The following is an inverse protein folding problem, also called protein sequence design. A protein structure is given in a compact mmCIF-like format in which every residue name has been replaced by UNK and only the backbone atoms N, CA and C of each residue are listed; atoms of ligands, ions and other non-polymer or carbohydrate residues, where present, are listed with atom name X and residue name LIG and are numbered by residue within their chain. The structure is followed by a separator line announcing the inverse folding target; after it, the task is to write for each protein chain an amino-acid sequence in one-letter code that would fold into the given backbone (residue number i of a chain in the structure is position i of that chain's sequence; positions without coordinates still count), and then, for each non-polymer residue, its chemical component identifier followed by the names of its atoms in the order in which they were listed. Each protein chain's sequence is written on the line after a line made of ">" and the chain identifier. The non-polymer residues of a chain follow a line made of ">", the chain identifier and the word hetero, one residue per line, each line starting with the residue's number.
data_IF_990183392081
#
_entry.id   IF_990183392081
#
_cell.length_a   1.000
_cell.length_b   1.000
_cell.length_c   1.000
_cell.angle_alpha   90.00
_cell.angle_beta   90.00
_cell.angle_gamma   90.00
#
_symmetry.space_group_name_H-M   'P 1'
#
loop_
_entity.id
_entity.type
_entity.pdbx_description
1 polymer ?
#
# COMPACT_ATOMS: atom_id res chain seq x y z
N UNK A 1 -4.18 54.67 71.10
CA UNK A 1 -4.08 54.09 69.59
C UNK A 1 -3.66 52.81 68.72
N UNK A 2 -4.97 52.28 68.73
CA UNK A 2 -4.84 50.72 68.08
C UNK A 2 -5.29 50.58 66.33
N UNK A 3 -4.27 50.70 65.91
CA UNK A 3 -4.54 50.99 64.09
C UNK A 3 -4.93 49.14 63.38
N UNK A 4 -6.62 49.46 62.79
CA UNK A 4 -7.20 48.68 62.19
C UNK A 4 -6.77 48.63 61.51
N UNK A 5 -6.46 47.24 60.65
CA UNK A 5 -5.55 46.81 59.30
C UNK A 5 -7.33 46.14 58.73
N UNK A 6 -7.37 47.15 57.42
CA UNK A 6 -8.62 46.80 56.62
C UNK A 6 -7.88 45.81 55.55
N UNK A 7 -8.61 44.67 55.40
CA UNK A 7 -8.21 43.46 54.31
C UNK A 7 -9.21 43.43 53.52
N UNK A 8 -9.19 43.82 52.06
CA UNK A 8 -9.54 44.03 51.16
C UNK A 8 -9.73 42.47 50.76
N UNK A 9 -10.99 42.23 50.76
CA UNK A 9 -11.12 40.85 50.15
C UNK A 9 -11.36 40.96 48.56
N UNK A 10 -10.09 40.26 47.65
CA UNK A 10 -10.53 40.48 46.51
C UNK A 10 -10.88 39.39 46.01
N UNK A 11 -12.53 39.81 45.33
CA UNK A 11 -13.21 38.56 44.84
C UNK A 11 -12.80 37.95 43.59
N UNK A 12 -11.67 36.83 43.41
CA UNK A 12 -11.51 36.48 42.34
C UNK A 12 -13.08 35.98 41.42
N UNK A 13 -13.05 36.52 40.23
CA UNK A 13 -14.38 36.03 39.76
C UNK A 13 -13.79 34.51 38.97
N UNK A 14 -14.76 33.62 38.72
CA UNK A 14 -14.54 32.30 38.37
C UNK A 14 -13.93 32.39 37.10
N UNK A 15 -12.71 32.16 36.69
CA UNK A 15 -12.13 31.89 35.01
C UNK A 15 -13.31 30.85 34.45
N UNK A 16 -13.67 31.29 33.23
CA UNK A 16 -14.93 31.00 32.33
C UNK A 16 -13.78 29.91 32.11
N UNK A 17 -14.37 28.67 32.67
CA UNK A 17 -14.01 27.63 31.58
C UNK A 17 -14.10 27.48 30.31
N UNK A 18 -13.39 28.19 29.30
CA UNK A 18 -13.33 27.79 27.76
C UNK A 18 -14.53 26.23 27.92
N UNK A 19 -14.85 26.62 26.95
CA UNK A 19 -15.65 25.14 26.20
C UNK A 19 -14.69 24.48 25.60
N UNK A 20 -14.42 23.04 25.30
CA UNK A 20 -13.24 22.02 24.79
C UNK A 20 -13.62 23.30 23.43
N UNK A 21 -12.82 24.02 23.04
CA UNK A 21 -13.37 24.38 21.14
C UNK A 21 -12.84 23.31 20.08
N UNK A 22 -14.11 23.36 19.55
CA UNK A 22 -14.33 22.71 18.74
C UNK A 22 -13.16 22.20 17.51
N UNK A 23 -12.05 21.41 16.90
CA UNK A 23 -11.60 21.37 16.03
C UNK A 23 -11.89 21.79 15.18
N UNK A 24 -11.23 22.56 14.91
CA UNK A 24 -11.09 23.12 13.24
C UNK A 24 -10.30 22.79 12.26
N UNK A 25 -10.45 22.02 11.35
CA UNK A 25 -9.67 21.42 10.21
C UNK A 25 -8.21 22.45 9.77
N UNK A 26 -7.13 22.49 9.55
CA UNK A 26 -6.36 23.08 8.18
C UNK A 26 -6.58 23.94 7.69
N UNK A 27 -7.09 24.72 7.03
CA UNK A 27 -7.54 25.44 5.70
C UNK A 27 -6.74 24.44 4.15
N UNK A 28 -7.25 24.23 3.62
CA UNK A 28 -7.46 23.38 2.17
C UNK A 28 -5.70 24.03 1.62
N UNK A 29 -5.77 25.44 1.63
CA UNK A 29 -4.65 26.30 1.01
C UNK A 29 -3.27 25.94 1.36
N UNK A 30 -3.30 26.03 2.73
CA UNK A 30 -2.13 25.48 3.49
C UNK A 30 -1.29 24.11 3.82
N UNK A 31 -2.29 23.17 2.69
CA UNK A 31 -1.67 21.51 2.90
C UNK A 31 -1.36 21.67 1.70
N UNK A 32 -0.22 21.34 0.92
CA UNK A 32 0.73 20.88 -0.50
C UNK A 32 -0.23 19.48 -0.83
N UNK A 33 -0.70 19.61 -1.98
CA UNK A 33 -1.43 18.74 -2.84
C UNK A 33 -2.54 17.97 -2.46
N UNK A 34 -3.38 18.53 -1.49
CA UNK A 34 -4.99 18.39 -0.55
C UNK A 34 -5.81 18.89 -1.74
N UNK A 35 -6.50 18.30 -2.12
CA UNK A 35 -8.21 17.84 -2.91
C UNK A 35 -9.20 18.22 -2.87
N UNK A 36 -9.12 20.13 -2.37
CA UNK A 36 -10.76 20.52 -1.64
C UNK A 36 -11.78 19.62 -2.24
N UNK A 37 -12.13 19.92 -3.88
CA UNK A 37 -13.13 19.11 -4.35
C UNK A 37 -13.03 17.79 -4.82
N UNK A 38 -14.47 17.27 -5.15
CA UNK A 38 -14.31 16.15 -5.74
C UNK A 38 -13.19 15.20 -6.72
N UNK A 39 -12.22 14.76 -6.47
CA UNK A 39 -11.47 14.38 -7.54
C UNK A 39 -12.37 13.95 -8.77
N UNK A 40 -11.85 14.63 -10.05
CA UNK A 40 -12.89 14.26 -11.33
C UNK A 40 -12.00 12.99 -12.22
N UNK A 41 -12.56 11.58 -11.18
CA UNK A 41 -11.68 10.48 -11.37
C UNK A 41 -12.79 9.52 -11.46
N UNK A 42 -13.04 8.31 -11.93
CA UNK A 42 -13.83 6.95 -12.31
C UNK A 42 -13.38 5.79 -12.51
N UNK A 43 -14.10 4.92 -11.82
CA UNK A 43 -13.51 3.84 -11.37
C UNK A 43 -14.14 3.15 -12.78
N UNK A 44 -13.05 2.39 -13.40
CA UNK A 44 -13.35 1.62 -15.09
C UNK A 44 -12.89 0.59 -14.56
N UNK A 45 -13.54 -0.68 -15.33
CA UNK A 45 -13.39 -1.77 -14.82
C UNK A 45 -12.58 -2.43 -16.63
N UNK A 46 -11.64 -3.07 -16.34
CA UNK A 46 -11.05 -3.49 -18.06
C UNK A 46 -10.38 -4.11 -17.78
N UNK A 47 -9.73 -4.30 -19.07
CA UNK A 47 -7.93 -5.13 -18.99
C UNK A 47 -7.43 -3.95 -19.21
N UNK A 48 -5.61 -3.54 -19.24
CA UNK A 48 -5.24 -2.72 -19.73
C UNK A 48 -3.89 -3.45 -20.89
N UNK A 49 -3.91 -2.76 -21.91
CA UNK A 49 -3.36 -3.65 -23.09
C UNK A 49 -1.84 -3.62 -22.84
N UNK A 50 -0.86 -3.88 -23.74
CA UNK A 50 0.74 -3.86 -23.42
C UNK A 50 1.04 -2.63 -23.67
N UNK A 51 -0.07 -1.56 -24.31
CA UNK A 51 0.38 0.22 -24.09
C UNK A 51 -0.06 0.54 -22.62
N UNK A 52 -0.59 -0.37 -22.30
CA UNK A 52 -1.29 0.81 -20.62
C UNK A 52 -3.02 1.27 -21.15
N UNK A 53 -3.55 0.74 -21.70
CA UNK A 53 -4.80 1.51 -22.45
C UNK A 53 -5.92 0.84 -21.98
N UNK A 54 -6.54 1.16 -20.92
CA UNK A 54 -7.90 0.14 -20.48
C UNK A 54 -8.76 -0.20 -22.04
N UNK A 55 -9.02 -1.19 -22.18
CA UNK A 55 -9.84 -2.14 -23.38
C UNK A 55 -10.97 -2.33 -22.76
N UNK A 56 -12.22 -2.29 -23.55
CA UNK A 56 -13.41 -3.33 -22.81
C UNK A 56 -13.25 -4.69 -23.36
N UNK A 57 -13.73 -5.17 -22.46
CA UNK A 57 -14.22 -6.83 -22.24
C UNK A 57 -14.59 -7.64 -23.50
N UNK A 58 -15.15 -6.62 -24.24
CA UNK A 58 -16.19 -6.98 -25.75
C UNK A 58 -14.89 -7.86 -27.08
N UNK A 59 -13.81 -7.27 -26.69
CA UNK A 59 -12.51 -7.91 -27.52
C UNK A 59 -11.48 -8.99 -27.32
N UNK A 60 -12.00 -9.40 -25.75
CA UNK A 60 -10.87 -10.08 -25.18
C UNK A 60 -11.71 -11.03 -24.28
N UNK A 61 -11.77 -12.80 -24.67
CA UNK A 61 -12.38 -13.39 -24.59
C UNK A 61 -11.94 -14.41 -23.18
N UNK A 62 -11.14 -13.46 -21.85
CA UNK A 62 -10.91 -14.29 -20.71
C UNK A 62 -11.37 -13.10 -19.61
N UNK A 63 -12.41 -13.38 -18.94
CA UNK A 63 -12.75 -12.49 -17.47
C UNK A 63 -11.34 -12.41 -16.58
N UNK A 64 -10.35 -12.84 -16.83
CA UNK A 64 -9.70 -13.45 -15.90
C UNK A 64 -8.62 -12.55 -15.62
N UNK A 65 -8.84 -11.30 -16.35
CA UNK A 65 -7.23 -10.11 -15.90
C UNK A 65 -8.87 -9.09 -15.79
N UNK A 66 -10.21 -8.35 -15.43
CA UNK A 66 -10.38 -7.92 -15.57
C UNK A 66 -9.81 -7.13 -14.11
N UNK A 67 -9.64 -5.75 -13.84
CA UNK A 67 -9.49 -5.23 -12.75
C UNK A 67 -9.88 -3.52 -12.42
N UNK A 68 -10.42 -3.01 -11.42
CA UNK A 68 -10.61 -1.70 -11.38
C UNK A 68 -9.75 -1.04 -11.56
N UNK A 69 -9.69 0.25 -12.31
CA UNK A 69 -8.60 1.44 -12.60
C UNK A 69 -9.29 2.96 -12.28
N UNK A 70 -8.33 3.33 -11.41
CA UNK A 70 -8.45 4.95 -11.26
C UNK A 70 -8.07 5.97 -12.74
N UNK A 71 -9.25 6.09 -13.21
CA UNK A 71 -9.10 7.07 -14.38
C UNK A 71 -9.24 8.01 -13.89
N UNK A 72 -8.08 9.51 -14.17
CA UNK A 72 -8.63 10.56 -13.81
C UNK A 72 -9.06 11.79 -15.23
N UNK A 73 -9.71 12.36 -15.42
CA UNK A 73 -9.82 13.49 -16.18
C UNK A 73 -9.62 14.96 -15.72
N UNK A 74 -8.77 15.89 -16.48
CA UNK A 74 -8.84 16.95 -16.52
C UNK A 74 -7.19 17.20 -15.23
N UNK A 75 -7.19 18.35 -14.63
CA UNK A 75 -6.20 19.00 -13.55
C UNK A 75 -5.82 17.48 -12.14
N UNK A 76 -6.35 16.73 -12.27
CA UNK A 76 -5.95 15.77 -10.85
C UNK A 76 -4.44 15.14 -11.01
N UNK A 77 -4.13 15.04 -10.00
CA UNK A 77 -2.81 13.70 -9.92
C UNK A 77 -2.56 12.80 -10.55
N UNK A 78 -1.56 12.79 -11.64
CA UNK A 78 -1.35 11.25 -12.37
C UNK A 78 -0.92 10.20 -11.70
N UNK A 79 -1.74 9.65 -10.61
CA UNK A 79 -1.83 8.02 -9.85
C UNK A 79 -1.02 7.23 -10.38
N UNK A 80 -0.57 6.89 -11.54
CA UNK A 80 0.67 6.50 -11.91
C UNK A 80 1.80 6.61 -12.27
N UNK A 81 1.69 7.70 -11.84
CA UNK A 81 3.27 8.20 -11.80
C UNK A 81 3.59 8.82 -10.19
N UNK A 82 2.80 8.61 -9.25
CA UNK A 82 2.97 8.59 -7.58
C UNK A 82 3.55 6.91 -6.95
N UNK A 83 4.61 7.51 -6.40
CA UNK A 83 5.16 6.69 -5.53
C UNK A 83 3.91 5.66 -4.71
N UNK A 84 4.01 4.27 -4.20
CA UNK A 84 2.75 4.11 -3.34
C UNK A 84 3.14 4.98 -1.89
N UNK A 85 4.60 5.26 -1.62
CA UNK A 85 4.56 6.40 -0.30
C UNK A 85 3.56 7.62 -0.50
N UNK A 86 4.08 8.24 -1.48
CA UNK A 86 3.27 9.37 -1.94
C UNK A 86 1.61 9.29 -2.21
N UNK A 87 1.17 7.91 -2.78
CA UNK A 87 -0.10 7.96 -2.71
C UNK A 87 -0.57 7.61 -1.20
N UNK A 88 0.38 6.96 -0.25
CA UNK A 88 -0.23 7.20 1.20
C UNK A 88 -0.53 8.07 1.73
N UNK A 89 0.68 9.28 1.37
CA UNK A 89 0.66 10.22 2.03
C UNK A 89 -0.64 11.50 1.64
N UNK A 90 -0.74 11.25 0.62
CA UNK A 90 -1.93 12.32 -0.14
C UNK A 90 -3.38 11.74 0.41
N UNK A 91 -3.50 10.18 0.44
CA UNK A 91 -4.93 9.59 1.29
C UNK A 91 -4.95 10.06 2.48
N UNK A 92 -4.00 9.57 3.57
CA UNK A 92 -3.61 10.56 5.02
C UNK A 92 -3.52 11.85 5.29
N UNK A 93 -3.26 12.85 4.10
CA UNK A 93 -3.18 13.94 4.17
C UNK A 93 -5.15 14.32 4.18
N UNK A 94 -5.69 13.79 3.81
CA UNK A 94 -7.25 13.68 4.52
C UNK A 94 -7.58 13.63 5.46
N UNK A 95 -6.83 12.36 6.27
CA UNK A 95 -7.42 12.15 7.68
C UNK A 95 -6.54 13.21 8.65
N UNK A 96 -5.26 13.46 8.01
CA UNK A 96 -4.37 14.35 8.99
C UNK A 96 -4.90 15.60 9.33
N UNK A 97 -6.06 16.43 8.14
CA UNK A 97 -6.19 17.56 8.11
C UNK A 97 -7.47 17.56 8.90
N UNK A 98 -7.52 16.77 9.52
CA UNK A 98 -9.03 16.70 10.56
C UNK A 98 -8.94 16.03 11.79
N UNK A 99 -7.44 15.89 12.53
CA UNK A 99 -6.59 15.89 13.38
C UNK A 99 -6.29 14.48 13.94
N UNK A 100 -6.74 13.76 12.82
CA UNK A 100 -6.31 11.71 12.80
C UNK A 100 -5.24 11.80 13.39
N UNK A 101 -4.79 11.16 14.55
CA UNK A 101 -3.10 10.83 14.59
C UNK A 101 -2.95 9.59 14.84
N UNK A 102 -3.93 8.65 14.92
CA UNK A 102 -3.71 7.22 14.70
C UNK A 102 -2.59 6.73 13.84
N UNK A 103 -1.39 7.18 12.78
CA UNK A 103 -0.89 6.73 12.46
C UNK A 103 0.36 5.48 12.62
N UNK A 104 0.29 4.33 12.84
CA UNK A 104 1.08 3.02 13.28
C UNK A 104 2.04 3.48 12.46
N UNK A 105 1.98 3.69 11.22
CA UNK A 105 3.43 3.26 10.37
C UNK A 105 4.08 4.59 10.73
N UNK A 106 5.50 4.32 11.78
CA UNK A 106 6.36 5.09 12.23
C UNK A 106 6.77 6.67 11.13
N UNK A 107 7.22 6.27 9.86
CA UNK A 107 7.61 7.41 8.74
C UNK A 107 5.97 8.35 8.58
N UNK A 108 4.89 7.63 8.84
CA UNK A 108 3.91 8.16 8.53
C UNK A 108 3.61 9.19 9.38
N UNK A 109 3.58 8.76 11.16
CA UNK A 109 3.46 9.52 12.31
C UNK A 109 4.72 10.63 11.79
N UNK A 110 5.85 10.78 12.03
CA UNK A 110 6.65 11.61 11.54
C UNK A 110 6.55 12.49 10.32
N UNK A 111 6.04 12.00 9.38
CA UNK A 111 5.72 12.98 8.15
C UNK A 111 4.43 13.97 8.57
N UNK A 112 3.54 13.59 9.21
CA UNK A 112 2.59 14.32 9.54
C UNK A 112 3.13 15.52 10.96
N UNK A 113 3.80 14.80 11.80
CA UNK A 113 4.49 15.59 13.11
C UNK A 113 5.08 16.62 12.80
N UNK A 114 5.70 16.85 11.44
CA UNK A 114 7.03 17.39 11.18
C UNK A 114 6.03 18.91 10.46
N UNK A 115 4.64 18.23 10.05
CA UNK A 115 3.75 19.42 8.86
C UNK A 115 3.49 20.82 9.98
N UNK A 116 3.26 22.13 9.56
CA UNK A 116 3.60 23.03 10.51
C UNK A 116 1.48 23.54 10.34
N UNK A 117 0.83 22.38 9.76
CA UNK A 117 -0.19 22.67 9.51
C UNK A 117 -1.69 21.49 10.32
N UNK A 118 -0.64 20.64 11.15
CA UNK A 118 -1.20 19.03 11.60
C UNK A 118 -1.38 19.47 12.77
N UNK A 119 -2.54 19.43 13.34
CA UNK A 119 -3.01 19.71 15.20
C UNK A 119 -3.51 18.17 15.25
N UNK A 120 -2.57 17.44 16.08
CA UNK A 120 -3.75 16.01 16.87
C UNK A 120 -4.78 16.46 17.00
N UNK A 121 -5.75 15.95 16.94
CA UNK A 121 -6.98 15.75 17.99
C UNK A 121 -7.29 14.27 18.56
N UNK A 122 -7.07 14.27 20.04
CA UNK A 122 -7.38 13.46 21.06
C UNK A 122 -8.76 12.89 20.95
N UNK A 123 -9.96 13.34 20.38
CA UNK A 123 -10.85 13.35 19.77
C UNK A 123 -11.59 13.47 18.41
N UNK A 124 -10.41 12.99 18.06
CA UNK A 124 -10.74 12.84 16.44
C UNK A 124 -12.02 11.49 16.44
N UNK A 125 -12.93 11.87 15.22
CA UNK A 125 -14.20 11.21 14.97
C UNK A 125 -14.18 11.19 13.03
N UNK A 126 -14.34 9.66 12.40
CA UNK A 126 -14.31 9.96 11.50
C UNK A 126 -15.60 10.49 10.78
N UNK A 127 -16.49 10.84 11.51
CA UNK A 127 -18.03 11.37 11.53
C UNK A 127 -17.93 13.00 10.37
N UNK A 128 -16.37 13.91 11.30
CA UNK A 128 -16.54 14.76 10.72
C UNK A 128 -15.52 15.30 9.02
N UNK A 129 -15.30 13.85 8.87
CA UNK A 129 -14.80 14.29 7.53
C UNK A 129 -15.88 14.51 6.37
N UNK A 130 -15.81 15.41 5.75
CA UNK A 130 -16.89 15.94 4.69
C UNK A 130 -17.29 14.34 3.66
N UNK A 131 -18.09 14.71 3.06
CA UNK A 131 -18.63 13.70 1.87
C UNK A 131 -17.39 13.53 0.87
N UNK A 132 -17.00 14.60 0.12
CA UNK A 132 -16.44 15.16 -0.43
C UNK A 132 -14.71 14.15 0.19
N UNK A 133 -14.11 14.86 1.13
CA UNK A 133 -13.37 13.81 1.31
C UNK A 133 -13.08 12.17 1.56
N UNK A 134 -14.27 12.21 1.90
CA UNK A 134 -14.43 10.07 1.96
C UNK A 134 -14.43 9.67 0.40
N UNK A 135 -14.94 10.14 -0.05
CA UNK A 135 -15.10 10.15 -1.72
C UNK A 135 -13.51 10.26 -2.32
N UNK A 136 -12.74 11.04 -1.90
CA UNK A 136 -11.48 11.19 -2.11
C UNK A 136 -10.23 10.39 -1.91
N UNK A 137 -10.90 10.38 -0.51
CA UNK A 137 -10.17 9.09 0.48
C UNK A 137 -10.17 7.28 -0.13
N UNK A 138 -11.37 7.27 -0.47
CA UNK A 138 -11.59 6.20 -1.16
C UNK A 138 -11.07 5.81 -2.88
N UNK A 139 -11.02 7.03 -3.56
CA UNK A 139 -10.73 6.88 -4.71
C UNK A 139 -9.32 6.92 -4.91
N UNK A 140 -8.07 7.29 -3.53
CA UNK A 140 -6.94 7.11 -3.75
C UNK A 140 -6.41 6.05 -3.39
N UNK A 141 -7.09 5.28 -2.46
CA UNK A 141 -7.26 3.72 -1.70
C UNK A 141 -7.47 2.94 -3.18
N UNK A 142 -8.44 3.15 -3.56
CA UNK A 142 -8.42 2.53 -4.66
C UNK A 142 -7.45 2.41 -6.00
N UNK A 143 -6.54 3.48 -6.85
CA UNK A 143 -5.80 3.96 -6.75
C UNK A 143 -4.32 2.97 -6.41
N UNK A 144 -4.53 2.99 -5.22
CA UNK A 144 -3.09 2.27 -4.41
C UNK A 144 -3.45 0.47 -4.37
N UNK A 145 -4.78 0.61 -4.70
CA UNK A 145 -4.90 -1.29 -5.00
C UNK A 145 -4.83 -1.38 -6.54
N UNK A 146 -5.03 -0.52 -7.48
CA UNK A 146 -5.04 -0.70 -8.91
C UNK A 146 -3.72 -0.80 -9.33
N UNK A 147 -2.71 -0.43 -8.70
CA UNK A 147 -1.29 -0.90 -9.71
C UNK A 147 -0.97 -2.51 -9.58
N UNK A 148 -0.50 -2.84 -10.99
CA UNK A 148 -0.38 -3.91 -11.28
C UNK A 148 1.32 -4.48 -10.86
N UNK A 149 0.89 -5.79 -10.70
CA UNK A 149 2.18 -6.70 -9.97
C UNK A 149 3.24 -6.38 -11.11
N UNK A 150 3.21 -5.89 -12.02
CA UNK A 150 4.38 -5.82 -13.21
C UNK A 150 5.02 -4.30 -13.28
N UNK A 151 4.30 -3.51 -12.74
CA UNK A 151 4.55 -1.55 -12.10
C UNK A 151 4.86 -1.69 -11.17
N UNK A 152 4.19 -2.72 -10.39
CA UNK A 152 5.32 -2.62 -8.90
C UNK A 152 6.71 -3.26 -9.35
N UNK A 153 6.55 -4.33 -9.60
CA UNK A 153 8.39 -4.76 -9.55
C UNK A 153 9.08 -4.10 -10.40
N UNK A 154 9.00 -3.64 -11.35
CA UNK A 154 9.26 -2.40 -12.56
C UNK A 154 10.25 -1.51 -11.06
N UNK A 155 9.25 -0.83 -10.23
CA UNK A 155 9.35 0.61 -9.66
C UNK A 155 10.64 -0.09 -9.04
N UNK A 156 10.50 -1.51 -8.24
CA UNK A 156 11.42 -1.85 -6.90
C UNK A 156 12.58 -1.82 -8.00
N UNK A 157 12.60 -2.86 -8.56
CA UNK A 157 13.83 -2.95 -9.72
C UNK A 157 14.63 -1.98 -10.11
N UNK A 158 13.53 -0.81 -10.45
CA UNK A 158 14.44 0.54 -11.00
C UNK A 158 15.21 0.88 -9.47
N UNK A 159 14.39 1.22 -8.58
CA UNK A 159 15.07 1.48 -7.30
C UNK A 159 16.41 1.01 -6.65
N UNK A 160 16.40 -0.72 -6.61
CA UNK A 160 17.65 -1.45 -6.47
C UNK A 160 18.51 -1.60 -7.66
N UNK A 161 17.84 -1.34 -8.91
CA UNK A 161 19.15 -0.84 -9.93
C UNK A 161 20.05 0.60 -9.53
N UNK A 162 19.29 1.70 -9.21
CA UNK A 162 19.68 2.75 -8.83
C UNK A 162 20.81 2.49 -7.68
N UNK A 163 20.70 1.42 -6.40
CA UNK A 163 21.73 1.19 -5.74
C UNK A 163 22.37 -0.07 -6.03
N UNK A 164 22.75 -0.02 -7.20
CA UNK A 164 23.59 -1.15 -8.05
C UNK A 164 23.46 -2.39 -7.96
N UNK A 165 22.69 -2.74 -7.60
CA UNK A 165 21.92 -3.94 -7.91
C UNK A 165 21.61 -4.42 -9.44
N UNK A 166 22.36 -6.07 -9.77
CA UNK A 166 22.65 -6.62 -10.53
C UNK A 166 22.50 -8.42 -10.39
N UNK A 167 21.20 -8.73 -11.51
CA UNK A 167 20.39 -9.86 -11.63
C UNK A 167 21.17 -11.24 -12.10
N UNK A 168 22.85 -10.79 -13.11
CA UNK A 168 23.08 -11.50 -13.66
C UNK A 168 22.20 -12.56 -14.65
N UNK A 169 20.93 -12.19 -15.06
CA UNK A 169 20.19 -12.55 -15.77
C UNK A 169 19.94 -12.17 -17.26
N UNK A 170 21.58 -11.64 -17.82
CA UNK A 170 21.93 -11.66 -19.50
C UNK A 170 21.59 -12.90 -19.55
N UNK A 171 20.87 -12.71 -21.29
CA UNK A 171 20.98 -14.11 -22.25
C UNK A 171 21.92 -14.49 -22.43
N UNK A 172 22.64 -15.94 -22.48
CA UNK A 172 23.61 -16.79 -22.86
C UNK A 172 23.51 -17.33 -24.51
N UNK A 173 24.44 -16.57 -24.42
CA UNK A 173 24.41 -17.28 -26.19
C UNK A 173 25.58 -18.77 -26.86
N UNK A 174 25.12 -19.77 -27.12
CA UNK A 174 26.24 -20.41 -27.56
C UNK A 174 26.62 -20.26 -28.91
N UNK A 175 27.89 -20.11 -29.23
CA UNK A 175 28.45 -19.61 -29.91
C UNK A 175 29.50 -21.12 -30.27
N UNK A 176 30.02 -21.14 -31.34
CA UNK A 176 30.18 -22.62 -31.97
C UNK A 176 31.92 -22.96 -31.22
N UNK A 177 32.54 -22.44 -30.08
CA UNK A 177 33.65 -22.26 -29.80
C UNK A 177 34.04 -21.92 -27.95
N UNK A 178 32.53 -21.28 -27.89
CA UNK A 178 32.38 -20.39 -26.78
C UNK A 178 31.08 -19.96 -26.43
N UNK A 179 30.82 -20.34 -25.01
CA UNK A 179 29.53 -19.15 -24.84
C UNK A 179 29.47 -17.99 -24.10
N UNK A 180 28.68 -16.98 -24.53
CA UNK A 180 28.74 -15.51 -23.82
C UNK A 180 27.89 -15.00 -23.18
N UNK A 181 27.72 -13.93 -22.37
CA UNK A 181 26.29 -13.35 -22.07
C UNK A 181 26.32 -11.77 -22.84
N UNK A 182 25.01 -11.87 -23.43
CA UNK A 182 24.92 -9.95 -23.67
C UNK A 182 23.64 -10.16 -23.99
N UNK A 183 23.55 -8.43 -24.04
CA UNK A 183 22.43 -8.02 -24.01
C UNK A 183 21.84 -6.86 -25.44
N UNK A 184 23.25 -7.31 -26.35
CA UNK A 184 23.32 -6.82 -27.95
C UNK A 184 22.34 -8.09 -28.39
N UNK A 185 22.05 -7.62 -29.13
CA UNK A 185 21.16 -8.85 -30.08
C UNK A 185 22.56 -8.70 -31.65
N UNK A 186 23.64 -9.80 -31.62
CA UNK A 186 24.20 -9.83 -32.67
C UNK A 186 23.35 -10.86 -33.62
N UNK A 187 22.49 -10.07 -34.54
CA UNK A 187 21.77 -11.04 -34.99
C UNK A 187 21.83 -9.95 -36.60
N UNK A 188 22.24 -11.29 -37.63
CA UNK A 188 21.85 -10.73 -39.06
C UNK A 188 20.90 -9.43 -39.40
N UNK A 189 20.51 -8.77 -40.53
CA UNK A 189 19.50 -8.26 -40.73
C UNK A 189 18.23 -8.89 -40.63
N UNK A 190 17.04 -8.31 -40.08
CA UNK A 190 15.76 -8.78 -40.48
C UNK A 190 15.34 -9.61 -42.15
N UNK A 191 15.24 -10.68 -41.73
CA UNK A 191 14.81 -11.61 -43.06
C UNK A 191 12.91 -12.39 -42.54
N UNK A 192 12.35 -12.75 -43.72
CA UNK A 192 11.37 -13.72 -43.13
C UNK A 192 11.57 -15.51 -42.76
N UNK A 193 13.25 -15.66 -43.46
CA UNK A 193 14.03 -17.12 -42.86
C UNK A 193 14.28 -17.03 -41.30
N UNK A 194 14.70 -15.85 -40.53
CA UNK A 194 15.00 -15.33 -39.41
C UNK A 194 14.31 -14.53 -38.19
N UNK A 195 13.06 -14.44 -39.00
CA UNK A 195 12.27 -13.22 -37.86
C UNK A 195 11.66 -14.00 -37.09
N UNK A 196 11.46 -15.25 -36.85
CA UNK A 196 11.34 -16.52 -35.04
C UNK A 196 12.58 -16.63 -34.56
N UNK A 197 13.55 -16.50 -35.02
CA UNK A 197 14.92 -16.77 -34.12
C UNK A 197 14.88 -14.92 -33.31
N UNK A 198 15.13 -13.93 -34.27
CA UNK A 198 14.87 -12.60 -33.84
C UNK A 198 13.56 -12.29 -33.10
N UNK A 199 12.66 -12.77 -33.19
CA UNK A 199 11.61 -12.12 -31.94
C UNK A 199 11.98 -13.05 -30.68
N UNK A 200 12.01 -14.55 -30.51
CA UNK A 200 12.80 -15.20 -29.48
C UNK A 200 13.94 -14.53 -28.79
N UNK A 201 15.10 -13.73 -29.42
CA UNK A 201 16.00 -13.10 -28.50
C UNK A 201 15.76 -11.95 -28.34
N UNK A 202 14.58 -11.11 -28.92
CA UNK A 202 14.21 -10.24 -28.14
C UNK A 202 13.30 -9.84 -26.93
N UNK A 203 12.74 -10.96 -27.43
CA UNK A 203 11.80 -11.47 -25.99
C UNK A 203 12.77 -11.80 -24.71
N UNK A 204 13.58 -12.57 -24.92
CA UNK A 204 14.93 -12.94 -23.92
C UNK A 204 15.23 -11.67 -23.34
N UNK A 205 16.02 -10.75 -24.72
CA UNK A 205 16.73 -9.50 -23.65
C UNK A 205 15.84 -8.78 -22.63
N UNK A 206 14.20 -8.35 -23.29
CA UNK A 206 13.29 -7.47 -22.64
C UNK A 206 12.50 -8.34 -21.39
N UNK A 207 13.26 -9.93 -21.08
CA UNK A 207 12.68 -10.71 -19.72
C UNK A 207 13.90 -10.13 -19.15
N UNK A 208 15.24 -9.83 -19.23
CA UNK A 208 16.39 -9.74 -18.62
C UNK A 208 15.91 -8.55 -18.01
N UNK A 209 16.48 -8.63 -16.27
CA UNK A 209 16.25 -7.29 -15.43
C UNK A 209 17.73 -6.83 -16.00
N UNK A 210 18.83 -7.56 -15.97
CA UNK A 210 20.43 -6.65 -16.18
C UNK A 210 20.09 -6.04 -17.61
N UNK A 211 19.39 -6.28 -18.85
CA UNK A 211 19.27 -6.04 -20.21
C UNK A 211 18.75 -4.93 -19.91
N UNK A 212 17.31 -4.18 -19.01
CA UNK A 212 16.83 -3.55 -18.64
C UNK A 212 17.66 -1.75 -18.24
N UNK A 213 18.34 -2.53 -17.10
CA UNK A 213 18.74 -1.26 -16.29
C UNK A 213 20.10 -1.49 -16.35
N UNK A 214 20.77 -1.99 -16.87
CA UNK A 214 22.80 -1.52 -17.29
C UNK A 214 23.20 -1.74 -18.48
N UNK A 215 24.04 -0.83 -18.97
CA UNK A 215 24.28 -0.57 -19.97
C UNK A 215 24.89 -1.77 -21.30
N UNK A 216 24.00 -3.18 -21.26
CA UNK A 216 24.27 -4.06 -21.96
C UNK A 216 25.26 -4.47 -21.48
N UNK A 217 26.37 -4.65 -20.86
CA UNK A 217 27.37 -5.47 -19.93
C UNK A 217 26.91 -6.50 -19.44
N UNK A 218 27.37 -7.79 -19.61
CA UNK A 218 26.95 -8.53 -18.68
C UNK A 218 27.52 -8.38 -17.56
N UNK A 219 26.74 -8.10 -16.43
CA UNK A 219 27.62 -8.33 -15.12
C UNK A 219 27.42 -9.39 -13.87
N UNK A 220 27.75 -9.96 -13.29
CA UNK A 220 27.75 -11.03 -12.41
C UNK A 220 26.23 -10.31 -11.46
N UNK A 221 25.78 -11.32 -11.02
CA UNK A 221 24.71 -10.52 -9.97
C UNK A 221 25.22 -10.42 -8.89
N UNK A 222 24.75 -9.37 -8.09
CA UNK A 222 24.98 -8.34 -6.94
C UNK A 222 24.28 -7.92 -6.69
N UNK A 223 23.66 -7.66 -4.43
CA UNK A 223 23.05 -7.14 -4.29
C UNK A 223 22.72 -5.87 -4.13
N UNK A 224 21.51 -5.30 -3.97
CA UNK A 224 21.49 -3.71 -3.89
C UNK A 224 22.64 -3.07 -2.88
N UNK A 225 23.71 -2.08 -2.89
CA UNK A 225 23.89 -1.44 -1.64
C UNK A 225 23.08 -0.82 -0.89
N UNK A 226 22.26 -1.26 0.08
CA UNK A 226 21.34 -0.41 0.80
C UNK A 226 22.08 0.95 1.27
N UNK A 227 22.98 0.97 1.60
CA UNK A 227 23.97 2.53 1.93
C UNK A 227 23.41 3.86 0.71
N UNK A 228 23.50 3.40 -0.42
CA UNK A 228 22.98 3.98 -1.43
C UNK A 228 21.18 4.43 -1.73
N UNK A 229 20.51 3.54 -0.68
CA UNK A 229 18.88 4.08 -0.84
C UNK A 229 18.69 4.71 0.11
N UNK A 230 18.12 6.04 -0.20
CA UNK A 230 17.85 6.82 0.90
C UNK A 230 16.14 6.18 1.80
N UNK A 231 16.51 6.71 2.81
CA UNK A 231 15.24 6.58 3.66
C UNK A 231 13.93 6.26 3.26
N UNK A 232 13.17 7.53 2.27
CA UNK A 232 12.46 7.46 1.73
C UNK A 232 12.09 6.29 0.42
N UNK A 233 13.52 5.83 -0.04
CA UNK A 233 13.07 4.83 -1.53
C UNK A 233 12.76 3.51 -0.02
N UNK A 234 13.71 3.34 0.83
CA UNK A 234 14.06 1.91 1.56
C UNK A 234 11.68 2.07 2.37
N UNK A 235 11.47 3.24 2.38
CA UNK A 235 9.76 2.90 2.74
C UNK A 235 9.08 2.57 1.70
N UNK A 236 9.45 3.19 0.11
CA UNK A 236 8.83 3.01 -0.74
C UNK A 236 8.94 1.29 -1.02
N UNK A 237 10.43 0.94 -1.01
CA UNK A 237 10.46 -0.39 -1.50
C UNK A 237 9.51 -1.47 -0.25
N UNK A 238 9.52 -0.85 0.85
CA UNK A 238 8.71 -2.01 1.36
C UNK A 238 7.23 -2.06 1.35
N UNK A 239 6.60 -0.92 1.01
CA UNK A 239 5.50 -0.26 0.56
C UNK A 239 5.07 -1.09 -0.93
N UNK A 240 5.90 -1.73 -1.99
CA UNK A 240 6.15 -2.06 -2.78
C UNK A 240 6.03 -3.52 -2.81
N UNK A 241 6.78 -4.02 -2.18
CA UNK A 241 7.03 -5.60 -1.41
C UNK A 241 5.54 -6.42 -0.87
N UNK A 242 5.13 -5.39 -0.07
CA UNK A 242 3.37 -5.29 0.77
C UNK A 242 2.72 -5.62 -0.32
N UNK A 243 2.36 -4.77 -1.26
CA UNK A 243 1.52 -4.64 -2.40
C UNK A 243 1.81 -5.87 -3.26
N UNK A 244 3.07 -6.23 -3.31
CA UNK A 244 2.85 -7.31 -4.05
C UNK A 244 3.02 -8.94 -3.41
N UNK A 245 3.05 -9.06 -2.24
CA UNK A 245 2.57 -9.39 -1.30
C UNK A 245 3.56 -10.63 -1.04
N UNK A 246 5.14 -10.23 -0.50
CA UNK A 246 6.05 -10.57 -0.41
C UNK A 246 6.38 -9.87 1.40
N UNK A 247 5.35 -9.29 1.88
CA UNK A 247 5.38 -8.83 3.18
C UNK A 247 6.38 -8.68 3.95
N UNK A 248 7.09 -7.70 3.21
CA UNK A 248 8.25 -7.28 4.04
C UNK A 248 8.37 -6.00 4.65
N UNK A 249 8.94 -5.47 5.87
CA UNK A 249 8.87 -4.33 6.85
C UNK A 249 9.80 -3.34 6.11
N UNK A 250 8.66 -2.01 6.18
CA UNK A 250 9.16 -0.50 5.32
C UNK A 250 10.64 -0.20 6.34
N UNK A 251 11.24 -1.03 6.84
CA UNK A 251 12.69 -0.52 7.60
C UNK A 251 13.88 -1.20 6.82
N UNK A 252 15.31 -1.24 7.76
CA UNK A 252 16.36 -1.33 7.15
C UNK A 252 16.84 -2.99 6.69
N UNK A 253 15.90 -4.08 7.61
CA UNK A 253 16.13 -4.90 7.89
C UNK A 253 15.33 -6.09 6.98
N UNK A 254 15.44 -5.29 5.71
CA UNK A 254 14.25 -5.67 4.31
C UNK A 254 14.69 -7.38 3.59
N UNK A 255 16.09 -6.78 3.80
CA UNK A 255 16.58 -8.55 2.98
C UNK A 255 16.36 -10.59 4.01
N UNK A 256 15.95 -10.03 5.15
CA UNK A 256 15.12 -10.92 6.09
C UNK A 256 14.04 -11.62 5.78
N UNK A 257 13.21 -10.85 5.27
CA UNK A 257 11.75 -10.68 4.94
C UNK A 257 11.21 -11.36 3.69
N UNK A 258 11.56 -11.86 2.86
CA UNK A 258 11.27 -12.39 1.45
C UNK A 258 10.98 -13.84 2.24
N UNK A 259 12.23 -14.59 2.87
CA UNK A 259 11.71 -15.68 3.87
C UNK A 259 10.37 -15.61 4.93
N UNK A 260 10.11 -14.67 4.97
CA UNK A 260 9.09 -14.49 6.22
C UNK A 260 8.66 -15.27 7.26
N UNK A 261 7.64 -15.64 6.01
CA UNK A 261 6.21 -16.16 6.51
C UNK A 261 6.74 -17.77 7.02
N UNK A 262 7.55 -17.82 6.20
CA UNK A 262 7.89 -19.74 6.99
C UNK A 262 8.55 -19.57 8.08
N UNK A 263 8.78 -18.41 8.97
CA UNK A 263 9.35 -18.31 10.27
C UNK A 263 7.95 -18.10 11.55
N UNK A 264 8.30 -17.55 12.23
CA UNK A 264 7.36 -16.84 13.38
C UNK A 264 7.68 -15.54 13.27
N UNK A 265 6.53 -14.78 12.97
CA UNK A 265 6.30 -13.84 12.85
C UNK A 265 6.41 -12.87 14.59
N UNK A 266 7.56 -11.48 14.08
CA UNK A 266 7.94 -10.98 15.62
C UNK A 266 6.08 -10.09 16.03
N UNK A 267 5.84 -10.05 17.02
CA UNK A 267 4.79 -9.18 17.23
C UNK A 267 4.90 -7.77 17.31
N UNK A 268 6.07 -7.29 17.77
CA UNK A 268 6.46 -5.75 17.34
C UNK A 268 6.63 -5.12 16.16
N UNK A 269 6.75 -6.42 14.88
CA UNK A 269 6.87 -5.65 13.90
C UNK A 269 5.27 -5.97 13.36
N UNK A 270 4.46 -6.98 13.84
CA UNK A 270 3.16 -6.91 13.41
C UNK A 270 2.29 -5.20 13.92
N UNK A 271 2.71 -5.09 15.14
CA UNK A 271 2.31 -3.20 15.82
C UNK A 271 2.09 -2.24 14.77
N UNK A 272 3.30 -2.32 14.20
CA UNK A 272 4.24 -1.90 12.90
C UNK A 272 2.64 -1.43 11.73
N UNK A 273 2.17 -2.16 11.85
CA UNK A 273 1.28 -2.50 10.32
C UNK A 273 0.19 -1.99 11.17
N UNK A 274 -1.23 -1.66 9.37
CA UNK A 274 -2.30 -0.77 9.43
C UNK A 274 -3.42 -2.62 9.70
N UNK A 275 -4.52 -2.30 10.31
CA UNK A 275 -5.39 -3.11 10.04
C UNK A 275 -5.33 -3.23 8.53
N UNK A 276 -5.15 -2.60 7.60
CA UNK A 276 -5.51 -3.27 6.49
C UNK A 276 -4.22 -3.88 5.98
N UNK A 277 -2.52 -3.74 6.81
CA UNK A 277 -1.52 -4.23 6.22
C UNK A 277 -1.96 -5.64 7.09
N UNK A 278 -2.38 -5.68 8.13
CA UNK A 278 -2.62 -6.95 9.04
C UNK A 278 -3.37 -7.95 8.51
N UNK A 279 -4.39 -7.44 7.74
CA UNK A 279 -5.84 -8.13 7.46
C UNK A 279 -4.75 -8.72 6.04
N UNK A 280 -4.52 -8.08 4.71
CA UNK A 280 -3.81 -8.25 4.00
C UNK A 280 -2.70 -9.59 4.33
N UNK A 281 -1.74 -9.23 5.34
CA UNK A 281 -0.72 -10.47 5.56
C UNK A 281 -1.69 -11.89 6.00
N UNK A 282 -2.43 -11.72 7.08
CA UNK A 282 -3.16 -12.97 7.59
C UNK A 282 -3.79 -13.72 6.59
N UNK A 283 -4.24 -12.84 5.13
CA UNK A 283 -4.86 -13.68 4.10
C UNK A 283 -4.01 -14.22 2.80
N UNK A 284 -2.59 -13.60 2.73
CA UNK A 284 -1.66 -13.69 2.43
C UNK A 284 -1.38 -14.91 2.47
N UNK A 285 -1.07 -15.52 3.84
CA UNK A 285 -0.47 -16.94 4.50
C UNK A 285 -1.47 -17.89 3.72
N UNK A 286 -2.76 -17.97 3.57
CA UNK A 286 -3.82 -18.89 3.02
C UNK A 286 -4.22 -18.80 1.40
N UNK A 287 -4.03 -17.56 0.93
CA UNK A 287 -3.55 -17.23 -0.60
C UNK A 287 -2.67 -18.18 -1.02
N UNK A 288 -1.04 -18.50 -0.37
CA UNK A 288 0.02 -19.11 -0.50
C UNK A 288 -0.82 -20.63 -1.02
N UNK A 289 -1.31 -20.93 -0.15
CA UNK A 289 -2.25 -22.34 -0.11
C UNK A 289 -3.66 -22.27 -0.88
N UNK A 290 -3.85 -21.36 -1.83
CA UNK A 290 -4.79 -21.75 -2.76
C UNK A 290 -6.33 -21.18 -2.32
N UNK A 291 -6.44 -20.68 -1.21
CA UNK A 291 -7.60 -20.19 -0.27
C UNK A 291 -8.04 -19.38 -1.64
N UNK A 292 -9.17 -19.67 -2.29
CA UNK A 292 -10.41 -18.59 -2.70
C UNK A 292 -11.00 -17.89 -1.54
N UNK A 293 -11.43 -16.61 -1.70
CA UNK A 293 -11.97 -15.42 -1.10
C UNK A 293 -12.82 -14.91 -1.30
N UNK A 294 -14.36 -14.61 -0.33
CA UNK A 294 -15.53 -14.17 -1.14
C UNK A 294 -15.71 -12.38 -0.94
N UNK A 295 -14.50 -11.98 -0.10
CA UNK A 295 -14.37 -10.91 -0.50
C UNK A 295 -13.81 -10.35 -1.56
N UNK A 296 -14.73 -8.89 -2.06
CA UNK A 296 -14.49 -8.58 -3.14
C UNK A 296 -13.03 -8.18 -3.18
N UNK A 297 -12.82 -6.99 -2.24
CA UNK A 297 -11.05 -6.97 -2.08
C UNK A 297 -10.23 -7.94 -2.10
N UNK A 298 -10.41 -8.76 -1.21
CA UNK A 298 -9.18 -10.04 -1.98
C UNK A 298 -9.10 -10.63 -2.69
N UNK A 299 -9.75 -10.82 -3.47
CA UNK A 299 -10.06 -11.76 -4.71
C UNK A 299 -9.28 -10.33 -5.50
N UNK A 300 -9.90 -9.25 -5.50
CA UNK A 300 -9.27 -8.37 -6.38
C UNK A 300 -8.05 -8.09 -6.17
N UNK A 301 -7.22 -8.08 -4.69
CA UNK A 301 -6.10 -7.64 -4.59
C UNK A 301 -5.02 -9.06 -5.09
N UNK A 302 -5.73 -10.20 -4.45
CA UNK A 302 -4.83 -11.58 -4.86
C UNK A 302 -4.88 -12.23 -6.46
N UNK A 303 -6.27 -11.74 -7.17
CA UNK A 303 -6.39 -12.14 -8.43
C UNK A 303 -5.03 -11.67 -9.47
N UNK A 304 -4.65 -10.09 -9.27
CA UNK A 304 -3.55 -9.35 -9.47
C UNK A 304 -2.00 -10.12 -9.02
N UNK A 305 -1.75 -11.31 -8.49
CA UNK A 305 -0.67 -11.69 -7.84
C UNK A 305 -0.16 -12.84 -8.70
N UNK A 306 0.68 -13.22 -9.19
CA UNK A 306 1.02 -14.13 -10.58
C UNK A 306 1.67 -15.76 -9.69
N UNK A 307 1.74 -15.45 -8.59
CA UNK A 307 2.02 -16.33 -7.80
C UNK A 307 0.25 -17.32 -7.21
N UNK A 308 -0.48 -16.67 -6.73
CA UNK A 308 -1.61 -16.80 -6.27
C UNK A 308 -2.67 -17.61 -7.61
N UNK A 309 -2.71 -19.06 -6.81
CA UNK A 309 -3.26 -19.93 -7.74
C UNK A 309 -4.71 -20.40 -6.85
N UNK A 310 -6.23 -19.88 -7.14
CA UNK A 310 -6.60 -20.35 -6.36
C UNK A 310 -7.37 -22.16 -6.54
N UNK A 311 -7.35 -22.79 -5.53
CA UNK A 311 -7.50 -24.01 -5.39
C UNK A 311 -9.13 -24.44 -5.29
N UNK A 312 -9.95 -25.34 -5.82
CA UNK A 312 -11.30 -25.57 -4.83
C UNK A 312 -11.04 -26.95 -4.28
N UNK A 313 -10.02 -27.76 -3.86
CA UNK A 313 -9.96 -28.82 -2.85
C UNK A 313 -9.06 -27.82 -1.98
N UNK A 314 -8.97 -26.76 -1.56
CA UNK A 314 -8.19 -25.81 -0.33
C UNK A 314 -8.52 -26.61 0.91
N UNK A 315 -7.67 -26.33 1.98
CA UNK A 315 -8.19 -26.91 3.26
C UNK A 315 -7.45 -26.34 4.31
N UNK A 316 -7.65 -25.51 5.52
CA UNK A 316 -7.03 -25.30 6.36
C UNK A 316 -6.44 -26.25 6.97
N UNK A 317 -6.37 -26.91 6.57
CA UNK A 317 -5.00 -29.20 6.59
C UNK A 317 -4.32 -28.53 6.24
N UNK A 318 -4.02 -27.84 4.86
CA UNK A 318 -2.70 -27.61 4.27
C UNK A 318 -2.10 -26.35 5.30
N UNK A 319 -2.19 -25.44 6.30
CA UNK A 319 -1.54 -24.61 6.75
C UNK A 319 -0.45 -25.27 7.93
N UNK A 320 0.50 -24.93 7.57
CA UNK A 320 1.72 -25.41 8.72
C UNK A 320 1.86 -24.91 10.12
N UNK A 321 2.16 -25.48 10.96
CA UNK A 321 2.56 -25.02 12.83
C UNK A 321 2.38 -23.86 12.41
N UNK A 322 3.90 -23.27 11.42
CA UNK A 322 3.97 -21.98 11.72
C UNK A 322 3.48 -20.50 10.89
N UNK A 323 2.35 -21.37 10.00
CA UNK A 323 1.05 -20.66 9.29
C UNK A 323 0.28 -20.52 9.92
N UNK A 324 -0.49 -21.27 10.92
CA UNK A 324 -1.04 -21.10 12.31
C UNK A 324 -0.63 -19.98 13.20
N UNK A 325 0.51 -20.54 13.98
CA UNK A 325 0.64 -19.77 14.53
C UNK A 325 1.16 -17.94 14.80
N UNK A 326 1.65 -18.02 13.02
CA UNK A 326 1.31 -16.58 12.42
C UNK A 326 0.10 -15.76 12.13
N UNK A 327 -1.16 -16.63 12.05
CA UNK A 327 -2.31 -16.20 11.94
C UNK A 327 -2.86 -15.58 13.11
N UNK A 328 -2.07 -16.24 14.20
CA UNK A 328 -2.84 -15.94 15.68
C UNK A 328 -2.09 -14.78 16.18
N UNK A 329 -0.94 -14.68 16.21
CA UNK A 329 -0.40 -13.68 16.08
C UNK A 329 -0.45 -12.32 16.01
N UNK A 330 -1.06 -12.74 14.31
CA UNK A 330 -1.65 -11.12 13.20
C UNK A 330 -3.37 -11.09 13.91
N UNK A 331 -4.08 -12.13 14.69
CA UNK A 331 -5.23 -11.64 14.95
C UNK A 331 -5.12 -10.88 16.13
N UNK A 332 -4.45 -11.51 17.46
CA UNK A 332 -4.08 -11.07 18.73
C UNK A 332 -3.98 -9.46 18.39
N UNK A 333 -2.64 -8.97 17.56
CA UNK A 333 -2.46 -7.41 16.88
C UNK A 333 -3.97 -6.60 16.59
N UNK A 334 -4.47 -7.61 15.75
CA UNK A 334 -5.90 -6.90 14.97
C UNK A 334 -6.84 -6.59 16.54
N UNK A 335 -7.03 -8.01 17.26
CA UNK A 335 -7.82 -7.62 18.56
C UNK A 335 -7.16 -6.33 19.55
N UNK A 336 -5.88 -6.38 19.55
CA UNK A 336 -5.44 -5.30 20.29
C UNK A 336 -5.24 -3.73 19.58
N UNK A 337 -5.94 -3.53 18.42
CA UNK A 337 -6.29 -2.39 17.56
C UNK A 337 -7.83 -2.38 17.29
N UNK A 338 -8.95 -3.16 18.28
CA UNK A 338 -10.23 -3.10 17.92
C UNK A 338 -10.83 -3.92 17.09
N UNK A 339 -10.38 -5.08 16.77
CA UNK A 339 -10.79 -6.60 15.54
C UNK A 339 -9.96 -5.89 13.87
N UNK A 340 -10.29 -7.46 13.03
CA UNK A 340 -9.91 -7.43 12.11
C UNK A 340 -10.70 -6.18 10.88
N UNK A 341 -10.10 -5.83 10.32
CA UNK A 341 -11.11 -4.64 9.33
C UNK A 341 -11.76 -5.71 8.41
N UNK A 342 -13.40 -5.11 8.52
CA UNK A 342 -14.38 -5.78 7.66
C UNK A 342 -14.01 -5.09 6.43
N UNK A 343 -14.70 -5.99 4.88
CA UNK A 343 -14.96 -5.18 3.49
C UNK A 343 -15.38 -3.81 3.47
N UNK A 344 -16.67 -3.57 4.31
CA UNK A 344 -17.06 -1.92 4.26
C UNK A 344 -16.08 -1.21 5.08
N UNK A 345 -15.19 -1.48 5.77
CA UNK A 345 -14.20 -0.51 6.03
C UNK A 345 -12.96 -0.72 5.28
N UNK A 346 -12.82 -1.47 4.42
CA UNK A 346 -11.85 -1.02 3.09
C UNK A 346 -11.98 -0.03 1.56
N UNK A 347 -13.52 0.08 2.01
CA UNK A 347 -14.15 0.84 1.14
C UNK A 347 -14.86 2.11 1.98
N UNK A 348 -14.42 3.18 2.38
CA UNK A 348 -14.57 4.15 2.93
C UNK A 348 -16.22 4.79 2.54
N UNK A 349 -17.34 4.29 2.44
CA UNK A 349 -18.63 4.65 3.02
C UNK A 349 -19.04 4.01 3.92
N UNK A 350 -20.04 4.69 4.73
CA UNK A 350 -20.74 5.47 4.73
C UNK A 350 -20.62 6.31 5.55
N UNK A 351 -21.45 7.67 5.24
CA UNK A 351 -22.83 8.44 5.85
C UNK A 351 -23.81 7.39 5.38
N UNK A 352 -24.94 7.55 6.85
CA UNK A 352 -26.19 7.02 6.71
C UNK A 352 -26.23 5.34 6.39
N UNK A 353 -27.15 4.30 7.12
CA UNK A 353 -27.95 4.88 8.05
C UNK A 353 -28.22 3.56 9.20
N UNK A 354 -28.32 4.07 10.39
CA UNK A 354 -29.30 2.53 11.01
C UNK A 354 -30.09 3.33 12.53
N UNK A 355 -30.82 4.27 12.68
CA UNK A 355 -31.49 3.46 13.76
C UNK A 355 -31.73 2.60 14.70
N UNK A 356 -31.73 2.92 16.01
CA UNK A 356 -32.33 1.26 16.98
C UNK A 356 -30.97 0.50 16.87
N UNK A 357 -30.26 0.83 17.99
CA UNK A 357 -29.97 0.30 19.13
C UNK A 357 -30.80 -0.52 20.12
N UNK A 358 -31.23 -1.22 20.62
CA UNK A 358 -32.01 -1.24 22.02
C UNK A 358 -31.20 -1.10 22.71
N UNK A 359 -31.38 -0.77 23.96
CA UNK A 359 -30.54 -0.34 25.35
C UNK A 359 -30.95 -2.30 26.00
N UNK A 360 -29.43 -2.74 26.00
CA UNK A 360 -29.59 -3.77 27.14
C UNK A 360 -29.60 -3.43 28.43
N UNK A 361 -30.55 -4.03 29.38
CA UNK A 361 -30.60 -3.72 30.89
C UNK A 361 -29.58 -3.75 31.80
N UNK A 362 -29.10 -2.37 31.80
CA UNK A 362 -28.19 -2.20 33.05
C UNK A 362 -28.79 -3.60 34.32
N UNK A 363 -27.92 -4.28 34.42
CA UNK A 363 -27.49 -5.35 35.68
C UNK A 363 -27.65 -4.19 37.20
N UNK A 364 -28.23 -4.47 37.66
CA UNK A 364 -28.23 -4.05 39.66
C UNK A 364 -27.31 -5.42 39.80
N UNK A 365 -26.89 -4.86 40.45
CA UNK A 365 -25.63 -4.79 41.83
C UNK A 365 -26.86 -5.63 42.74
N UNK A 366 -26.98 -6.74 43.44
CA UNK A 366 -27.15 -6.77 44.88
C UNK A 366 -26.57 -8.03 44.99
#
# INVERSE_FOLDING_TARGET
>A
MRAFALATLILAAPAFAEQPEEYVPAPAEQIPGYWKELLPCKLVEGERDSMGRIVDSSDVGSASNMATYVVCDGPAPDFDRLSLRELSILRNTIFARYGWAGFRKTWLREHFQQQPWYKPDPKFSYKRLSSVDRQNAELIAKAELSLRYVDLEQRRDTLLAKAGQTWGDAPMYEGRKRSFRSCDEELEPLTQENASTHWYWTQKIAASKDCRYHDKAHKKATPADHGLISSEELIELGLISRAMGEFALDDEQREQTASSLDSVLKVKELRKLSLRDLRLLRNTIFARKGRTFKSEVLQDHFKRMPWYTPREDYSDKLLTKTDKRNVELIRQVEEEFGGALLDKDFQVETPSEATDVPVLPTYMTV
#
